data_IF_202989122037
#
_entry.id   IF_202989122037
#
_cell.length_a   1.000
_cell.length_b   1.000
_cell.length_c   1.000
_cell.angle_alpha   90.00
_cell.angle_beta   90.00
_cell.angle_gamma   90.00
#
_symmetry.space_group_name_H-M   'P 1'
#
loop_
_entity.id
_entity.type
_entity.pdbx_description
1 polymer ?
#
# COMPACT_ATOMS: atom_id res chain seq x y z
N UNK A 1 -13.45 -11.36 22.09
CA UNK A 1 -12.17 -9.93 22.29
C UNK A 1 -10.80 -10.23 23.20
N UNK A 2 -10.53 -11.59 23.67
CA UNK A 2 -9.59 -11.86 24.46
C UNK A 2 -8.37 -12.32 23.28
N UNK A 3 -8.55 -13.05 21.97
CA UNK A 3 -7.47 -13.06 21.11
C UNK A 3 -7.08 -12.03 20.28
N UNK A 4 -8.29 -10.61 19.95
CA UNK A 4 -7.38 -9.50 19.13
C UNK A 4 -6.90 -8.71 20.18
N UNK A 5 -6.80 -8.88 21.23
CA UNK A 5 -5.85 -8.34 22.59
C UNK A 5 -4.42 -8.67 22.56
N UNK A 6 -4.38 -10.09 21.71
CA UNK A 6 -3.10 -11.22 22.06
C UNK A 6 -2.21 -11.16 20.67
N UNK A 7 -3.06 -11.08 19.62
CA UNK A 7 -2.83 -11.29 18.41
C UNK A 7 -2.62 -9.95 17.26
N UNK A 8 -1.35 -9.94 17.22
CA UNK A 8 -1.61 -8.56 15.79
C UNK A 8 -2.09 -8.87 14.43
N UNK A 9 -3.23 -8.95 14.67
CA UNK A 9 -4.01 -9.41 13.15
C UNK A 9 -4.31 -8.40 12.43
N UNK A 10 -3.69 -7.10 13.12
CA UNK A 10 -3.68 -5.69 12.29
C UNK A 10 -2.44 -5.41 11.21
N UNK A 11 -1.26 -6.94 11.20
CA UNK A 11 -0.18 -6.83 10.14
C UNK A 11 -1.00 -7.30 9.01
N UNK A 12 -1.77 -8.38 9.36
CA UNK A 12 -1.75 -9.07 7.96
C UNK A 12 -3.14 -8.03 7.66
N UNK A 13 -3.88 -7.54 8.14
CA UNK A 13 -4.72 -6.48 7.74
C UNK A 13 -4.80 -5.41 6.85
N UNK A 14 -3.15 -4.84 7.58
CA UNK A 14 -2.92 -3.95 6.90
C UNK A 14 -2.11 -4.30 5.59
N UNK A 15 -1.99 -5.48 5.03
CA UNK A 15 -1.53 -5.98 4.05
C UNK A 15 -2.74 -6.11 3.02
N UNK A 16 -4.05 -6.75 3.63
CA UNK A 16 -4.86 -6.73 2.98
C UNK A 16 -5.79 -6.00 2.76
N UNK A 17 -5.65 -5.12 3.57
CA UNK A 17 -6.22 -3.45 3.00
C UNK A 17 -5.52 -2.70 2.07
N UNK A 18 -4.59 -2.55 2.19
CA UNK A 18 -3.39 -2.23 1.23
C UNK A 18 -3.72 -2.88 -0.37
N UNK A 19 -4.05 -4.27 -0.51
CA UNK A 19 -4.21 -4.85 -1.61
C UNK A 19 -5.86 -4.61 -2.11
N UNK A 20 -6.80 -4.82 -0.95
CA UNK A 20 -7.91 -4.60 -1.64
C UNK A 20 -8.19 -2.92 -1.72
N UNK A 21 -7.87 -1.75 -1.14
CA UNK A 21 -7.92 -0.33 -1.67
C UNK A 21 -7.01 0.13 -3.07
N UNK A 22 -5.71 -0.80 -3.21
CA UNK A 22 -5.54 -0.46 -4.33
C UNK A 22 -5.89 -1.35 -5.42
N UNK A 23 -6.81 -2.46 -5.22
CA UNK A 23 -8.06 -3.02 -6.50
C UNK A 23 -9.15 -1.99 -6.60
N UNK A 24 -9.46 -1.89 -5.62
CA UNK A 24 -10.80 -0.41 -5.83
C UNK A 24 -10.60 0.44 -6.60
N UNK A 25 -9.04 1.29 -6.08
CA UNK A 25 -8.24 2.61 -7.06
C UNK A 25 -8.56 2.11 -8.72
N UNK A 26 -7.64 0.71 -8.54
CA UNK A 26 -7.07 0.46 -9.95
C UNK A 26 -8.36 -0.49 -10.78
N UNK A 27 -9.37 -0.21 -10.41
CA UNK A 27 -10.24 -1.23 -10.67
C UNK A 27 -10.75 -1.54 -12.34
N UNK A 28 -10.05 -2.92 -12.44
CA UNK A 28 -10.14 -3.00 -14.53
C UNK A 28 -8.86 -2.89 -15.03
N UNK A 29 -7.90 -2.58 -14.54
CA UNK A 29 -6.16 -1.99 -15.24
C UNK A 29 -5.79 -3.56 -14.04
N UNK A 30 -5.99 -4.23 -13.15
CA UNK A 30 -4.95 -4.41 -12.75
C UNK A 30 -5.56 -6.36 -12.60
N UNK A 31 -4.98 -7.16 -12.95
CA UNK A 31 -5.26 -8.75 -13.04
C UNK A 31 -5.33 -9.45 -11.30
N UNK A 32 -6.28 -9.79 -10.97
CA UNK A 32 -6.38 -10.44 -9.14
C UNK A 32 -4.96 -11.36 -8.88
N UNK A 33 -4.51 -11.99 -9.66
CA UNK A 33 -3.30 -12.63 -9.71
C UNK A 33 -1.90 -11.79 -9.30
N UNK A 34 -2.29 -10.93 -9.92
CA UNK A 34 -1.22 -9.77 -9.81
C UNK A 34 -1.23 -9.02 -8.72
N UNK A 35 -2.42 -8.76 -7.72
CA UNK A 35 -2.47 -8.27 -7.01
C UNK A 35 -2.20 -9.30 -5.73
N UNK A 36 -2.76 -10.60 -5.68
CA UNK A 36 -2.28 -12.01 -4.98
C UNK A 36 -0.76 -12.19 -4.94
N UNK A 37 0.23 -11.57 -5.81
CA UNK A 37 1.49 -12.31 -5.58
C UNK A 37 2.02 -10.55 -5.13
N UNK A 38 1.96 -9.19 -5.67
CA UNK A 38 2.39 -8.80 -4.61
C UNK A 38 1.71 -8.54 -2.94
N UNK A 39 0.36 -9.27 -2.78
CA UNK A 39 0.10 -9.10 -1.44
C UNK A 39 0.75 -10.27 -0.77
N UNK A 40 0.66 -11.32 -1.43
CA UNK A 40 2.14 -12.41 -0.80
C UNK A 40 3.28 -11.61 -0.81
N UNK A 41 3.96 -11.06 -1.43
CA UNK A 41 5.40 -10.45 -1.53
C UNK A 41 5.09 -9.40 -0.11
N UNK A 42 4.78 -8.55 0.55
CA UNK A 42 4.42 -7.46 1.09
C UNK A 42 4.38 -8.60 2.45
N UNK A 43 3.17 -9.60 2.79
CA UNK A 43 2.68 -10.13 3.48
C UNK A 43 4.42 -11.56 4.10
N UNK A 44 4.78 -11.70 3.51
CA UNK A 44 6.43 -12.30 3.21
C UNK A 44 7.46 -10.98 4.51
N UNK A 45 7.74 -10.13 3.75
CA UNK A 45 8.53 -8.86 3.85
C UNK A 45 8.32 -8.17 5.32
N UNK A 46 6.44 -8.13 6.02
CA UNK A 46 6.10 -7.94 6.66
C UNK A 46 6.66 -9.31 7.48
N UNK A 47 6.50 -9.85 7.92
CA UNK A 47 6.65 -11.10 8.70
C UNK A 47 8.16 -11.01 9.06
N UNK A 48 9.01 -11.15 7.92
CA UNK A 48 10.50 -11.50 8.24
C UNK A 48 10.81 -10.16 8.89
N UNK A 49 10.76 -8.67 8.62
CA UNK A 49 10.88 -7.62 9.46
C UNK A 49 10.70 -7.25 10.82
N UNK A 50 8.87 -8.11 10.72
CA UNK A 50 8.69 -8.19 12.04
C UNK A 50 9.51 -9.14 13.29
N UNK A 51 9.95 -10.43 12.57
CA UNK A 51 11.03 -11.46 13.24
C UNK A 51 12.40 -10.76 13.54
N UNK A 52 12.56 -9.59 12.71
CA UNK A 52 13.83 -9.25 12.95
C UNK A 52 13.93 -8.11 14.58
N UNK A 53 12.33 -7.06 14.06
CA UNK A 53 12.28 -6.34 15.17
C UNK A 53 12.16 -7.14 16.04
N UNK A 54 11.55 -8.11 16.48
CA UNK A 54 10.96 -8.91 17.41
C UNK A 54 12.14 -9.36 18.06
N UNK A 55 13.18 -9.49 17.40
CA UNK A 55 14.90 -10.38 18.50
C UNK A 55 15.79 -9.07 18.96
N UNK A 56 15.51 -7.85 18.06
CA UNK A 56 15.96 -7.19 18.92
C UNK A 56 15.16 -6.32 20.26
N UNK A 57 13.71 -6.38 20.23
CA UNK A 57 13.47 -5.67 21.27
C UNK A 57 12.86 -7.19 22.04
N UNK A 58 12.97 -8.17 21.84
CA UNK A 58 12.52 -9.54 22.72
C UNK A 58 10.90 -9.03 22.97
N UNK A 59 10.04 -8.37 22.82
CA UNK A 59 8.71 -7.99 22.92
C UNK A 59 7.95 -7.61 21.66
N UNK A 60 7.06 -9.03 21.87
CA UNK A 60 6.32 -8.91 20.59
C UNK A 60 5.29 -8.29 20.49
N UNK A 61 4.89 -7.43 21.60
CA UNK A 61 3.97 -6.68 21.40
C UNK A 61 4.04 -5.07 20.82
N UNK A 62 5.35 -4.36 21.06
CA UNK A 62 6.26 -3.44 20.69
C UNK A 62 7.07 -3.47 19.52
N UNK A 63 6.67 -4.94 19.00
CA UNK A 63 7.81 -5.54 18.02
C UNK A 63 6.54 -4.86 16.62
N UNK A 64 5.42 -5.59 17.15
CA UNK A 64 3.94 -5.69 16.03
C UNK A 64 3.89 -4.19 15.65
N UNK A 65 3.49 -3.37 16.79
CA UNK A 65 2.90 -2.09 16.85
C UNK A 65 4.26 -1.13 15.72
N UNK A 66 5.72 -1.61 16.27
CA UNK A 66 6.48 -0.96 15.33
C UNK A 66 6.68 -0.98 14.33
N UNK A 67 6.34 -2.59 13.66
CA UNK A 67 6.54 -3.21 12.11
C UNK A 67 5.17 -2.26 11.48
N UNK A 68 3.88 -2.66 12.11
CA UNK A 68 2.47 -2.03 11.66
C UNK A 68 2.88 -0.53 11.56
N UNK A 69 3.37 0.73 12.37
CA UNK A 69 3.80 2.16 11.78
C UNK A 69 4.59 2.14 10.63
N UNK A 70 5.62 1.33 11.06
CA UNK A 70 6.59 1.04 9.73
C UNK A 70 6.18 1.03 8.80
N UNK A 71 5.36 -0.20 8.43
CA UNK A 71 4.59 -0.85 6.86
C UNK A 71 3.68 0.24 6.71
N UNK A 72 2.49 1.04 7.53
CA UNK A 72 1.91 1.74 7.24
C UNK A 72 2.47 3.12 6.14
N UNK A 73 3.69 3.71 6.88
CA UNK A 73 4.51 4.69 6.36
C UNK A 73 4.88 4.18 4.84
N UNK A 74 5.48 3.12 5.07
CA UNK A 74 6.01 2.48 3.52
C UNK A 74 5.03 2.42 2.57
N UNK A 75 3.81 1.65 3.10
CA UNK A 75 2.98 0.91 1.97
C UNK A 75 2.06 2.38 1.34
N UNK A 76 1.97 3.36 2.19
CA UNK A 76 1.20 4.26 2.02
C UNK A 76 2.00 5.61 1.65
N UNK A 77 3.03 5.65 1.42
CA UNK A 77 3.93 6.44 1.03
C UNK A 77 3.65 7.41 -0.11
N UNK A 78 3.41 6.64 -1.41
CA UNK A 78 2.82 6.83 -2.49
C UNK A 78 1.86 8.02 -2.17
N UNK A 79 0.75 7.49 -1.95
CA UNK A 79 -0.65 8.48 -1.76
C UNK A 79 -0.58 9.04 -0.87
N UNK A 80 0.05 9.22 -0.03
CA UNK A 80 0.86 10.72 1.14
C UNK A 80 1.60 11.60 0.27
N UNK A 81 2.65 10.92 -0.42
CA UNK A 81 3.37 12.05 -1.59
C UNK A 81 2.36 12.88 -2.09
N UNK A 82 1.79 12.35 -2.98
CA UNK A 82 0.74 13.13 -4.08
C UNK A 82 -0.31 13.71 -3.27
N UNK A 83 -1.02 13.42 -2.15
CA UNK A 83 -1.45 14.36 -0.92
C UNK A 83 -0.77 15.49 -0.82
N UNK A 84 0.41 15.43 -0.64
CA UNK A 84 1.26 16.43 -0.26
C UNK A 84 1.68 17.59 -1.67
N UNK A 85 1.40 16.82 -2.85
CA UNK A 85 2.02 17.58 -3.87
C UNK A 85 0.46 18.92 -4.32
N UNK A 86 -0.89 17.69 -3.99
CA UNK A 86 -2.27 18.72 -4.06
C UNK A 86 -2.85 19.57 -3.57
N UNK A 87 -1.64 19.71 -2.27
CA UNK A 87 -2.02 20.47 -0.82
C UNK A 87 -0.73 22.32 -1.55
N UNK A 88 -1.06 22.94 -1.83
CA UNK A 88 0.00 24.04 -2.15
C UNK A 88 0.33 24.60 -0.72
N UNK A 89 0.12 24.64 0.44
CA UNK A 89 0.34 25.12 1.76
C UNK A 89 1.88 24.06 2.15
N UNK A 90 2.31 22.48 1.05
CA UNK A 90 2.87 21.98 1.77
C UNK A 90 4.06 21.34 0.96
N UNK A 91 4.24 22.31 0.13
CA UNK A 91 4.61 22.28 -1.48
C UNK A 91 6.60 22.10 -0.80
N UNK A 92 7.24 22.64 0.14
CA UNK A 92 8.03 22.44 1.07
C UNK A 92 8.14 21.28 1.20
N UNK A 93 7.78 20.32 1.87
CA UNK A 93 7.45 18.79 1.95
C UNK A 93 7.75 17.71 0.62
N UNK A 94 7.29 19.06 -0.17
CA UNK A 94 7.24 17.62 -1.39
C UNK A 94 8.64 17.13 -1.97
N UNK A 95 9.23 17.27 -1.13
CA UNK A 95 11.35 17.12 -2.05
C UNK A 95 11.12 15.79 -1.47
N UNK A 96 11.50 14.47 -1.68
CA UNK A 96 12.30 13.40 -1.67
C UNK A 96 12.98 13.77 -0.29
N UNK A 97 13.96 14.06 -0.12
CA UNK A 97 14.83 15.19 0.73
C UNK A 97 14.44 15.24 1.95
N UNK A 98 13.55 15.78 1.89
CA UNK A 98 12.92 16.36 3.20
C UNK A 98 11.61 15.04 3.69
N UNK A 99 10.76 14.41 2.84
CA UNK A 99 10.14 13.74 2.91
C UNK A 99 10.74 12.60 4.13
N UNK A 100 11.67 11.92 3.22
CA UNK A 100 12.70 10.49 3.87
C UNK A 100 13.09 10.86 5.26
N UNK A 101 13.95 12.35 5.91
CA UNK A 101 14.48 12.32 6.85
C UNK A 101 13.01 12.72 7.92
N UNK A 102 12.22 13.33 7.17
CA UNK A 102 10.56 13.37 8.24
C UNK A 102 10.09 12.09 8.75
N UNK A 103 9.99 11.21 7.52
CA UNK A 103 8.99 10.32 8.05
C UNK A 103 10.23 9.11 8.92
N UNK A 104 11.82 9.21 8.66
CA UNK A 104 12.54 8.33 10.05
C UNK A 104 12.10 8.95 11.40
N UNK A 105 12.29 10.27 11.47
CA UNK A 105 12.22 10.94 12.68
C UNK A 105 10.72 11.04 12.89
N UNK A 106 9.69 10.75 12.45
CA UNK A 106 7.85 10.04 12.92
C UNK A 106 8.20 8.68 13.94
N UNK A 107 9.18 7.67 12.88
CA UNK A 107 9.30 6.66 13.20
C UNK A 107 10.07 6.44 14.44
N UNK A 108 11.12 7.48 14.86
CA UNK A 108 12.13 7.09 15.94
C UNK A 108 10.96 7.93 17.08
N UNK A 109 10.10 9.00 17.07
CA UNK A 109 9.04 9.59 17.79
C UNK A 109 7.93 8.54 18.33
N UNK A 110 7.68 7.48 17.43
CA UNK A 110 6.65 6.64 17.58
C UNK A 110 7.31 5.30 18.17
N UNK A 111 8.35 5.21 18.30
CA UNK A 111 9.21 3.94 18.94
C UNK A 111 9.61 4.14 20.35
N UNK A 112 9.80 5.66 20.63
CA UNK A 112 10.17 6.47 21.61
C UNK A 112 8.87 6.30 22.59
N UNK A 113 8.06 6.89 21.97
CA UNK A 113 6.35 7.24 22.51
C UNK A 113 6.11 5.25 23.28
N UNK A 114 6.09 4.87 22.08
CA UNK A 114 5.49 3.20 22.24
C UNK A 114 6.46 2.34 23.55
N UNK A 115 7.54 2.64 23.88
CA UNK A 115 8.56 2.05 24.30
C UNK A 115 8.65 2.66 25.98
N UNK A 116 8.17 3.70 26.05
CA UNK A 116 7.69 4.90 27.41
C UNK A 116 6.02 3.92 27.99
N UNK A 117 4.86 4.08 26.96
CA UNK A 117 3.54 3.95 27.24
C UNK A 117 3.43 1.63 27.05
N UNK A 118 3.78 1.62 28.03
CA UNK A 118 3.67 -0.24 27.72
C UNK A 118 1.79 -0.43 28.48
N UNK A 119 1.47 -0.01 28.84
CA UNK A 119 0.04 -0.04 29.65
C UNK A 119 -1.07 0.05 28.21
N UNK A 120 -0.47 0.96 27.25
CA UNK A 120 -1.08 1.22 26.23
C UNK A 120 -1.21 -0.04 25.00
N UNK A 121 -0.33 -1.42 25.31
CA UNK A 121 -0.10 -1.64 23.91
C UNK A 121 -1.68 -2.96 23.63
N UNK A 122 -2.08 -3.31 24.67
CA UNK A 122 -3.41 -4.12 24.65
C UNK A 122 -4.10 -3.50 24.18
N UNK A 123 -4.54 -1.77 24.70
CA UNK A 123 -5.70 -1.18 24.04
C UNK A 123 -5.37 -0.63 22.41
N UNK A 124 -3.92 -0.38 22.45
CA UNK A 124 -3.88 0.21 20.83
C UNK A 124 -4.05 -1.41 19.89
N UNK A 125 -3.72 -2.52 20.26
CA UNK A 125 -4.15 -3.79 19.97
C UNK A 125 -5.40 -4.14 19.07
N UNK A 126 -6.05 -3.82 20.08
CA UNK A 126 -7.54 -3.81 20.03
C UNK A 126 -8.04 -3.05 19.19
N UNK A 127 -7.88 -1.36 19.24
CA UNK A 127 -8.15 -0.42 18.32
C UNK A 127 -7.66 -0.47 16.81
N UNK A 128 -6.62 -0.96 16.58
CA UNK A 128 -6.28 -1.13 14.93
C UNK A 128 -6.70 -2.28 14.90
N UNK A 129 -6.59 -3.46 15.21
CA UNK A 129 -7.52 -4.90 14.89
C UNK A 129 -9.10 -4.36 14.55
N UNK A 130 -9.60 -3.82 15.24
CA UNK A 130 -10.86 -3.21 15.20
C UNK A 130 -11.48 -2.06 14.13
N UNK A 131 -10.43 -1.32 14.07
CA UNK A 131 -10.55 -0.30 12.94
C UNK A 131 -9.97 -0.88 11.58
N UNK A 132 -8.94 -1.62 11.47
CA UNK A 132 -8.73 -2.04 10.03
C UNK A 132 -9.58 -3.06 9.53
N UNK A 133 -10.45 -4.00 10.66
CA UNK A 133 -11.43 -5.05 10.28
C UNK A 133 -12.78 -4.13 9.30
N UNK A 134 -13.00 -2.70 9.98
CA UNK A 134 -13.63 -2.38 9.50
C UNK A 134 -13.55 -1.53 7.64
N UNK A 135 -12.31 -1.06 7.75
CA UNK A 135 -11.65 -0.26 6.66
C UNK A 135 -11.32 -1.46 5.46
N UNK A 136 -10.71 -3.06 5.90
CA UNK A 136 -11.13 -3.57 5.25
C UNK A 136 -12.65 -4.14 4.56
N UNK A 137 -14.03 -4.53 5.51
CA UNK A 137 -14.97 -4.50 5.23
C UNK A 137 -15.34 -3.36 4.39
N UNK A 138 -15.44 -1.95 4.48
CA UNK A 138 -15.87 -0.82 3.42
C UNK A 138 -14.67 -1.11 2.15
N UNK A 139 -13.92 -1.14 1.90
CA UNK A 139 -13.37 -1.23 0.75
C UNK A 139 -13.88 -2.71 -0.06
N UNK A 140 -13.89 -3.68 0.98
CA UNK A 140 -14.67 -4.93 -0.01
C UNK A 140 -16.13 -4.69 -0.26
N UNK A 141 -17.14 -3.80 0.27
CA UNK A 141 -18.44 -3.44 -0.24
C UNK A 141 -17.84 -2.61 -1.50
N UNK A 142 -17.29 -1.23 -1.62
CA UNK A 142 -16.51 -1.06 -2.74
C UNK A 142 -16.30 -1.66 -3.98
N UNK A 143 -15.32 -2.41 -3.62
CA UNK A 143 -14.58 -3.70 -5.07
C UNK A 143 -15.81 -4.22 -5.23
N UNK A 144 -17.03 -4.72 -4.51
CA UNK A 144 -18.22 -5.71 -4.90
C UNK A 144 -19.06 -5.01 -5.79
N UNK A 145 -19.34 -3.13 -5.38
CA UNK A 145 -20.18 -2.66 -5.84
C UNK A 145 -19.72 -2.31 -6.93
N UNK A 146 -18.38 -1.75 -7.21
CA UNK A 146 -17.53 -1.47 -8.93
C UNK A 146 -17.60 -2.83 -9.65
N UNK A 147 -17.58 -4.30 -9.04
CA UNK A 147 -17.57 -5.07 -10.07
C UNK A 147 -19.02 -5.23 -10.74
N UNK A 148 -19.88 -5.14 -9.84
CA UNK A 148 -21.39 -5.45 -9.68
C UNK A 148 -21.56 -4.04 -11.20
N UNK A 149 -21.04 -3.19 -10.95
CA UNK A 149 -21.44 -1.88 -12.17
C UNK A 149 -20.54 -1.68 -13.23
N UNK A 150 -19.60 -2.54 -13.12
CA UNK A 150 -18.65 -2.70 -14.27
C UNK A 150 -19.10 -3.28 -15.32
N UNK A 151 -19.09 -2.33 -16.36
CA UNK A 151 -19.26 -2.99 -18.02
C UNK A 151 -17.98 -2.61 -18.51
N UNK A 152 -17.54 -3.81 -19.06
CA UNK A 152 -16.94 -3.94 -20.04
C UNK A 152 -16.64 -2.86 -21.46
N UNK A 153 -15.81 -1.98 -21.56
CA UNK A 153 -15.75 -1.11 -22.53
C UNK A 153 -15.24 -2.17 -23.27
N UNK A 154 -15.87 -2.66 -24.06
CA UNK A 154 -15.37 -3.33 -25.80
C UNK A 154 -15.35 -1.88 -26.39
N UNK A 155 -14.26 -1.53 -26.57
CA UNK A 155 -13.84 -0.39 -27.66
C UNK A 155 -14.09 -1.20 -29.15
N UNK A 156 -15.25 -0.08 -29.39
CA UNK A 156 -16.38 -1.08 -30.37
C UNK A 156 -15.08 -1.16 -32.30
N UNK A 157 -14.59 -0.46 -31.72
CA UNK A 157 -13.57 -0.36 -33.14
C UNK A 157 -12.24 -0.14 -33.22
N UNK A 158 -11.25 -0.81 -32.80
CA UNK A 158 -9.61 -0.75 -32.78
C UNK A 158 -9.04 -0.15 -33.56
N UNK A 159 -8.68 1.12 -33.74
CA UNK A 159 -8.65 1.84 -34.69
C UNK A 159 -6.70 1.09 -34.75
N UNK A 160 -7.19 0.76 -36.86
CA UNK A 160 -5.87 0.22 -36.75
C UNK A 160 -4.35 1.02 -36.96
N UNK A 161 -3.35 0.72 -36.37
CA UNK A 161 -2.12 0.86 -36.13
C UNK A 161 -1.87 1.42 -37.53
N UNK A 162 -1.68 2.90 -37.55
CA UNK A 162 -1.33 3.57 -38.55
C UNK A 162 0.15 3.87 -38.99
N UNK A 163 0.74 3.11 -38.98
CA UNK A 163 2.77 3.34 -38.78
C UNK A 163 3.16 4.27 -39.93
N UNK A 164 2.51 4.68 -40.86
CA UNK A 164 2.55 5.81 -41.62
C UNK A 164 2.52 7.51 -40.87
N UNK A 165 1.88 7.50 -39.92
CA UNK A 165 1.91 8.73 -38.96
C UNK A 165 2.93 8.81 -37.64
N UNK A 166 4.05 7.72 -37.54
CA UNK A 166 4.74 7.80 -36.66
C UNK A 166 6.13 8.66 -37.10
N UNK A 167 5.71 9.76 -36.98
CA UNK A 167 6.88 10.85 -37.18
C UNK A 167 8.24 10.99 -36.32
N UNK A 168 8.35 10.27 -35.18
CA UNK A 168 9.16 10.50 -34.48
C UNK A 168 9.15 8.74 -33.54
N UNK A 169 10.62 8.50 -32.75
CA UNK A 169 10.29 6.66 -32.30
C UNK A 169 9.98 7.08 -30.87
N UNK A 170 9.18 6.12 -30.41
CA UNK A 170 7.94 6.85 -29.23
C UNK A 170 8.80 6.61 -27.92
N UNK A 171 9.00 7.07 -26.75
CA UNK A 171 9.77 6.98 -25.71
C UNK A 171 9.41 5.46 -24.96
N UNK A 172 10.44 5.06 -24.64
CA UNK A 172 10.38 3.24 -24.37
C UNK A 172 9.57 3.12 -23.15
N UNK A 173 9.25 4.01 -22.77
CA UNK A 173 8.17 3.97 -21.79
C UNK A 173 6.78 3.49 -22.32
N UNK A 174 6.33 3.49 -23.49
CA UNK A 174 5.42 3.13 -23.74
C UNK A 174 5.16 2.02 -24.53
N UNK A 175 6.49 1.26 -25.04
CA UNK A 175 6.54 -0.25 -25.52
C UNK A 175 6.67 -0.88 -24.18
N UNK A 176 6.70 -0.41 -22.98
CA UNK A 176 6.62 -1.82 -22.05
C UNK A 176 5.38 -1.64 -21.10
N UNK A 177 4.28 -0.37 -21.31
CA UNK A 177 2.86 -0.57 -20.95
C UNK A 177 2.13 -1.23 -22.09
N UNK A 178 2.64 -1.05 -23.08
CA UNK A 178 1.99 -1.98 -24.37
C UNK A 178 2.73 -3.25 -24.71
N UNK A 179 3.06 -3.94 -24.19
CA UNK A 179 3.35 -5.30 -24.21
C UNK A 179 3.98 -5.71 -26.04
N UNK A 180 3.99 -4.86 -26.64
CA UNK A 180 4.53 -4.76 -27.92
C UNK A 180 5.94 -5.28 -28.60
N UNK A 181 6.18 -6.60 -29.37
CA UNK A 181 7.60 -6.75 -29.37
C UNK A 181 8.08 -5.67 -29.91
N UNK A 182 9.59 -5.35 -29.59
CA UNK A 182 10.70 -4.60 -29.99
C UNK A 182 10.79 -4.87 -31.55
N UNK A 183 9.96 -4.25 -32.00
CA UNK A 183 10.55 -4.64 -33.63
C UNK A 183 11.87 -3.91 -33.85
N UNK A 184 13.01 -5.01 -33.89
CA UNK A 184 14.77 -4.63 -34.62
C UNK A 184 14.23 -4.47 -35.96
N UNK A 185 15.24 -3.22 -35.96
CA UNK A 185 15.52 -2.64 -37.02
C UNK A 185 17.18 -2.62 -37.46
#
# INVERSE_FOLDING_TARGET
>A
MALLKKIPFFLLLLAVFFCLHGSVENYGYLNLFEVMEVGGIIIVCMVVFFGLVWIFTKNHFFAALLTFFIALWYLFFGAIHDLIKTTSFLQFIQSYTVLLPLLLVVNILVAWWLKRNKQLYQKLFLYLNVLFIIFCVSDAVLLVSKAASYKEVAYPNPVAFDQSKVRAKPNVYFCCLMNMPVIKV
#
